data_IF_614231910392
#
_entry.id   IF_614231910392
#
_cell.length_a   1.000
_cell.length_b   1.000
_cell.length_c   1.000
_cell.angle_alpha   90.00
_cell.angle_beta   90.00
_cell.angle_gamma   90.00
#
_symmetry.space_group_name_H-M   'P 1'
#
loop_
_entity.id
_entity.type
_entity.pdbx_description
1 polymer ?
#
# COMPACT_ATOMS: atom_id res chain seq x y z
N UNK A 1 7.64 9.89 -31.75
CA UNK A 1 7.15 9.52 -30.74
C UNK A 1 8.31 8.94 -29.73
N UNK A 2 9.19 8.00 -29.86
CA UNK A 2 10.96 7.88 -29.17
C UNK A 2 10.36 8.44 -28.06
N UNK A 3 11.51 9.83 -28.53
CA UNK A 3 11.94 11.46 -27.99
C UNK A 3 10.94 11.90 -27.02
N UNK A 4 9.98 11.90 -26.56
CA UNK A 4 8.67 12.31 -26.35
C UNK A 4 8.12 11.27 -24.97
N UNK A 5 9.05 9.82 -24.42
CA UNK A 5 8.84 8.77 -23.79
C UNK A 5 10.24 8.64 -22.67
N UNK A 6 11.18 9.44 -23.38
CA UNK A 6 12.77 9.47 -22.58
C UNK A 6 12.77 9.94 -21.18
N UNK A 7 11.58 10.96 -20.86
CA UNK A 7 11.35 11.47 -19.03
C UNK A 7 11.40 10.45 -18.18
N UNK A 8 12.26 10.61 -17.50
CA UNK A 8 11.62 9.22 -16.01
C UNK A 8 10.30 9.90 -15.96
N UNK A 9 9.47 8.45 -15.45
CA UNK A 9 8.10 8.48 -15.44
C UNK A 9 8.25 7.51 -13.86
N UNK A 10 8.14 8.41 -13.34
CA UNK A 10 7.87 7.44 -11.66
C UNK A 10 6.48 7.61 -11.04
N UNK A 11 5.85 6.26 -10.98
CA UNK A 11 4.12 7.05 -10.80
C UNK A 11 4.03 5.28 -9.89
N UNK A 12 3.45 5.34 -8.90
CA UNK A 12 3.03 4.26 -8.28
C UNK A 12 2.57 3.31 -9.43
N UNK A 13 2.31 2.14 -9.32
CA UNK A 13 2.05 1.11 -10.36
C UNK A 13 0.70 0.76 -10.82
N UNK A 14 -0.54 1.28 -9.92
CA UNK A 14 -1.86 1.59 -9.87
C UNK A 14 -2.50 2.13 -10.94
N UNK A 15 -1.54 3.17 -10.89
CA UNK A 15 -1.78 4.52 -11.74
C UNK A 15 -1.39 4.71 -13.21
N UNK A 16 -0.53 3.64 -13.54
CA UNK A 16 -0.21 3.25 -14.76
C UNK A 16 -0.69 3.03 -16.22
N UNK A 17 -1.95 1.94 -15.80
CA UNK A 17 -3.42 2.03 -16.94
C UNK A 17 -3.87 3.46 -17.24
N UNK A 18 -4.18 3.92 -16.03
CA UNK A 18 -4.92 5.68 -16.08
C UNK A 18 -3.83 6.81 -16.86
N UNK A 19 -2.73 6.68 -16.54
CA UNK A 19 -1.79 7.77 -17.30
C UNK A 19 -1.82 7.29 -18.90
N UNK A 20 -1.37 5.79 -19.10
CA UNK A 20 -1.46 5.11 -20.33
C UNK A 20 -2.63 5.65 -21.04
N UNK A 21 -3.33 5.15 -20.69
CA UNK A 21 -5.29 5.99 -20.94
C UNK A 21 -4.94 7.10 -21.69
N UNK A 22 -4.76 8.25 -20.86
CA UNK A 22 -4.59 9.70 -20.42
C UNK A 22 -3.98 9.75 -22.25
N UNK A 23 -1.86 9.35 -22.20
CA UNK A 23 -1.24 9.51 -22.92
C UNK A 23 -1.70 9.21 -24.57
N UNK A 24 -2.30 7.65 -24.66
CA UNK A 24 -3.25 7.67 -25.40
C UNK A 24 -4.20 8.47 -26.41
N UNK A 25 -4.86 8.60 -25.08
CA UNK A 25 -5.90 9.63 -25.76
C UNK A 25 -5.27 11.36 -26.46
N UNK A 26 -4.72 11.52 -25.65
CA UNK A 26 -3.99 13.21 -26.15
C UNK A 26 -3.36 12.55 -27.85
N UNK A 27 -2.33 11.69 -27.54
CA UNK A 27 -1.61 10.81 -28.53
C UNK A 27 -2.92 11.18 -29.76
N UNK A 28 -3.70 10.59 -30.06
CA UNK A 28 -5.06 10.62 -30.93
C UNK A 28 -5.15 12.05 -31.26
N UNK A 29 -5.31 13.07 -30.13
CA UNK A 29 -5.99 14.31 -30.65
C UNK A 29 -4.77 15.00 -31.69
N UNK A 30 -3.67 14.92 -30.70
CA UNK A 30 -2.29 15.54 -31.56
C UNK A 30 -2.42 15.06 -32.47
N UNK A 31 -2.26 13.83 -33.09
CA UNK A 31 -1.99 13.37 -34.46
C UNK A 31 -3.89 14.28 -35.52
N UNK A 32 -4.77 14.37 -34.56
CA UNK A 32 -5.49 15.38 -35.46
C UNK A 32 -5.40 16.98 -35.21
N UNK A 33 -4.71 17.21 -34.97
CA UNK A 33 -3.64 18.76 -34.84
C UNK A 33 -4.98 19.84 -33.98
N UNK A 34 -5.86 18.67 -32.81
CA UNK A 34 -6.42 19.70 -31.79
C UNK A 34 -5.76 20.48 -30.96
N UNK A 35 -4.22 19.73 -30.61
CA UNK A 35 -3.60 19.90 -29.37
C UNK A 35 -2.22 20.31 -29.51
N UNK A 36 -1.25 21.51 -29.28
CA UNK A 36 -0.47 21.77 -29.12
C UNK A 36 0.76 20.93 -28.40
N UNK A 37 1.78 20.04 -28.97
CA UNK A 37 2.77 19.59 -29.03
C UNK A 37 3.32 19.84 -27.28
N UNK A 38 3.46 20.61 -27.60
CA UNK A 38 4.28 21.36 -25.78
C UNK A 38 3.65 20.78 -24.41
N UNK A 39 1.60 21.32 -24.63
CA UNK A 39 1.13 20.67 -23.83
C UNK A 39 1.36 19.43 -23.41
N UNK A 40 1.77 18.68 -23.76
CA UNK A 40 2.02 17.14 -22.98
C UNK A 40 3.23 16.98 -22.50
N UNK A 41 3.74 17.73 -22.16
CA UNK A 41 5.24 17.75 -21.32
C UNK A 41 4.47 18.21 -20.32
N UNK A 42 4.26 19.58 -20.07
CA UNK A 42 4.06 20.00 -19.05
C UNK A 42 2.77 19.42 -18.13
N UNK A 43 1.81 18.92 -18.85
CA UNK A 43 1.12 18.20 -17.51
C UNK A 43 1.41 17.12 -17.58
N UNK A 44 1.87 15.93 -17.93
CA UNK A 44 2.88 15.24 -18.31
C UNK A 44 3.34 14.79 -16.63
N UNK A 45 4.32 15.82 -15.98
CA UNK A 45 5.24 16.35 -15.08
C UNK A 45 4.07 16.30 -14.09
N UNK A 46 3.58 17.38 -13.68
CA UNK A 46 3.13 17.46 -12.63
C UNK A 46 1.76 16.72 -12.49
N UNK A 47 0.99 15.45 -13.41
CA UNK A 47 -0.20 14.89 -13.10
C UNK A 47 0.83 13.91 -12.61
N UNK A 48 1.68 13.01 -12.99
CA UNK A 48 2.93 11.99 -12.92
C UNK A 48 2.96 12.24 -11.54
N UNK A 49 3.47 13.28 -10.77
CA UNK A 49 3.96 13.32 -9.77
C UNK A 49 2.75 13.66 -8.48
N UNK A 50 1.63 14.13 -8.83
CA UNK A 50 1.02 13.96 -7.71
C UNK A 50 0.03 12.94 -7.80
N UNK A 51 -0.40 12.49 -8.90
CA UNK A 51 -1.27 10.77 -9.10
C UNK A 51 0.09 9.92 -8.34
N UNK A 52 1.42 10.20 -8.38
CA UNK A 52 2.51 9.08 -7.54
C UNK A 52 2.00 9.16 -6.32
N UNK A 53 2.19 10.89 -5.44
CA UNK A 53 1.82 11.24 -3.96
C UNK A 53 0.44 10.47 -3.63
N UNK A 54 -0.44 10.64 -4.59
CA UNK A 54 -1.72 10.21 -4.18
C UNK A 54 -1.44 8.46 -3.87
N UNK A 55 -0.83 8.05 -5.12
CA UNK A 55 -0.91 6.50 -5.22
C UNK A 55 -0.27 5.79 -3.99
N UNK A 56 0.77 6.57 -3.54
CA UNK A 56 2.11 6.21 -2.29
C UNK A 56 1.24 5.93 -1.48
N UNK A 57 0.52 6.93 -0.59
CA UNK A 57 -0.48 7.42 0.41
C UNK A 57 -1.76 6.19 0.15
N UNK A 58 -2.36 6.64 -0.43
CA UNK A 58 -3.23 5.65 -0.44
C UNK A 58 -3.20 4.10 -0.90
N UNK A 59 -2.54 3.75 -1.81
CA UNK A 59 -2.27 2.05 -1.75
C UNK A 59 -1.42 1.51 -1.19
N UNK A 60 0.02 2.37 -0.95
CA UNK A 60 1.24 1.81 -0.31
C UNK A 60 0.59 2.07 1.00
N UNK A 61 0.12 3.40 1.81
CA UNK A 61 0.03 3.39 3.17
C UNK A 61 -1.27 3.77 3.67
N UNK A 62 -2.07 2.72 3.17
CA UNK A 62 -3.33 2.81 3.67
C UNK A 62 -4.26 1.22 3.44
N UNK A 63 -4.52 1.20 2.04
CA UNK A 63 -4.94 -0.12 1.61
C UNK A 63 -4.30 -1.53 1.61
N UNK A 64 -2.77 -1.19 1.44
CA UNK A 64 -1.82 -2.49 1.88
C UNK A 64 -1.70 -3.04 3.26
N UNK A 65 -1.93 -1.40 4.03
CA UNK A 65 -1.78 -1.56 5.20
C UNK A 65 -3.29 -2.39 5.93
N UNK A 66 -4.13 -1.80 5.19
CA UNK A 66 -5.76 -2.29 5.49
C UNK A 66 -5.64 -4.22 4.93
N UNK A 67 -5.23 -4.17 3.93
CA UNK A 67 -5.79 -5.86 3.75
C UNK A 67 -4.76 -6.57 4.93
N UNK A 68 -3.15 -6.11 5.20
CA UNK A 68 -2.52 -7.21 5.54
C UNK A 68 -3.26 -7.19 7.50
N UNK A 69 -3.60 -6.09 8.15
CA UNK A 69 -3.98 -6.50 8.89
C UNK A 69 -5.79 -7.20 9.38
N UNK A 70 -6.63 -6.51 8.26
CA UNK A 70 -7.98 -7.49 8.48
C UNK A 70 -7.66 -8.78 8.25
N UNK A 71 -6.65 -9.16 6.78
CA UNK A 71 -6.27 -10.77 6.83
C UNK A 71 -6.05 -11.24 8.08
N UNK A 72 -5.09 -10.86 8.85
CA UNK A 72 -4.46 -11.13 10.47
C UNK A 72 -5.23 -11.60 11.14
N UNK A 73 -6.42 -10.59 11.45
CA UNK A 73 -7.53 -10.28 11.84
C UNK A 73 -7.96 -11.90 11.82
N UNK A 74 -8.87 -11.70 10.78
CA UNK A 74 -9.61 -13.23 9.97
C UNK A 74 -8.90 -14.65 10.76
N UNK A 75 -7.55 -14.36 10.05
CA UNK A 75 -6.81 -15.77 10.53
C UNK A 75 -6.48 -15.94 12.26
N UNK A 76 -6.26 -14.63 12.77
CA UNK A 76 -6.54 -14.92 14.08
C UNK A 76 -7.96 -15.77 14.89
N UNK A 77 -8.82 -15.32 14.27
CA UNK A 77 -10.03 -15.55 14.32
C UNK A 77 -10.37 -17.23 13.95
N UNK A 78 -9.47 -17.94 13.21
CA UNK A 78 -9.86 -19.24 12.89
C UNK A 78 -10.56 -19.20 11.32
N UNK A 79 -11.01 -17.72 10.94
CA UNK A 79 -12.09 -17.68 9.46
C UNK A 79 -11.04 -17.79 8.65
N UNK A 80 -10.30 -18.89 7.80
CA UNK A 80 -9.32 -18.89 7.03
C UNK A 80 -10.25 -18.67 5.59
N UNK A 81 -11.71 -19.21 5.47
CA UNK A 81 -12.25 -18.54 4.26
C UNK A 81 -12.63 -17.64 4.05
N UNK A 82 -13.00 -16.93 5.11
CA UNK A 82 -13.54 -15.19 4.76
C UNK A 82 -12.07 -14.85 4.81
N UNK A 83 -10.76 -15.09 5.20
CA UNK A 83 -9.46 -14.14 4.39
C UNK A 83 -8.97 -14.62 3.31
N UNK A 84 -9.75 -15.61 2.85
CA UNK A 84 -9.01 -15.94 1.10
C UNK A 84 -10.28 -15.06 0.46
N UNK A 85 -11.78 -15.22 0.78
CA UNK A 85 -12.54 -14.48 -0.04
C UNK A 85 -12.30 -12.71 -0.14
N UNK A 86 -11.97 -11.95 0.97
CA UNK A 86 -11.28 -10.86 1.37
C UNK A 86 -10.20 -10.52 0.69
N UNK A 87 -9.31 -11.29 0.31
CA UNK A 87 -8.04 -11.19 -0.58
C UNK A 87 -8.69 -11.27 -2.16
N UNK A 88 -9.39 -12.59 -2.45
CA UNK A 88 -10.09 -12.33 -3.69
C UNK A 88 -10.78 -10.73 -3.99
N UNK A 89 -11.16 -10.80 -2.83
CA UNK A 89 -12.42 -9.33 -3.73
C UNK A 89 -11.51 -7.88 -3.96
N UNK A 90 -10.34 -7.85 -2.66
CA UNK A 90 -9.46 -6.90 -2.96
C UNK A 90 -8.35 -6.99 -4.41
N UNK A 91 -8.28 -8.11 -4.57
CA UNK A 91 -7.87 -8.41 -6.09
C UNK A 91 -8.21 -8.10 -6.90
N UNK A 92 -9.87 -9.04 -7.04
CA UNK A 92 -10.32 -8.37 -8.15
C UNK A 92 -10.50 -6.78 -8.48
N UNK A 93 -11.17 -6.34 -7.07
CA UNK A 93 -10.96 -4.66 -7.27
C UNK A 93 -10.12 -3.95 -7.51
N UNK A 94 -8.81 -4.52 -7.15
CA UNK A 94 -7.37 -3.60 -7.60
C UNK A 94 -7.64 -3.68 -9.25
N UNK A 95 -7.63 -4.70 -9.89
CA UNK A 95 -7.76 -5.17 -11.21
C UNK A 95 -9.20 -4.63 -12.03
N UNK A 96 -10.31 -4.32 -11.34
CA UNK A 96 -11.03 -3.56 -11.98
C UNK A 96 -10.94 -2.06 -12.15
N UNK A 97 -10.01 -1.85 -10.64
CA UNK A 97 -9.75 0.00 -10.60
C UNK A 97 -8.82 0.25 -11.56
N UNK A 98 -7.73 -0.75 -12.01
CA UNK A 98 -6.82 -0.78 -13.42
C UNK A 98 -7.49 -0.50 -14.45
N UNK A 99 -8.62 -1.09 -14.54
CA UNK A 99 -9.46 -1.29 -15.99
C UNK A 99 -10.18 -0.33 -15.81
N UNK A 100 -10.60 0.29 -15.83
CA UNK A 100 -11.91 0.78 -15.24
C UNK A 100 -11.11 2.27 -15.45
N UNK A 101 -9.90 2.97 -14.53
CA UNK A 101 -9.17 3.76 -14.84
C UNK A 101 -8.53 4.27 -16.21
N UNK A 102 -8.24 3.12 -17.10
CA UNK A 102 -7.31 3.20 -18.08
C UNK A 102 -8.65 3.12 -19.48
N UNK A 103 -9.51 2.57 -19.19
CA UNK A 103 -10.82 3.26 -19.97
C UNK A 103 -11.26 4.73 -19.65
N UNK A 104 -11.23 4.89 -18.21
CA UNK A 104 -11.72 6.49 -17.88
C UNK A 104 -10.69 7.58 -18.75
N UNK A 105 -9.47 7.22 -18.58
CA UNK A 105 -8.21 7.85 -19.20
C UNK A 105 -8.34 7.77 -20.85
N UNK A 106 -8.47 6.86 -21.33
CA UNK A 106 -8.62 6.73 -22.92
C UNK A 106 -10.20 7.28 -23.17
N UNK A 107 -11.62 7.63 -23.04
CA UNK A 107 -12.34 8.12 -23.32
C UNK A 107 -12.36 9.28 -22.78
N UNK A 108 -11.78 9.93 -21.83
CA UNK A 108 -12.14 11.55 -21.55
C UNK A 108 -10.76 12.04 -21.60
N UNK A 109 -9.59 11.83 -21.62
CA UNK A 109 -8.02 12.34 -21.65
C UNK A 109 -8.11 13.47 -20.02
N UNK A 110 -7.80 14.31 -19.96
CA UNK A 110 -7.26 15.34 -19.31
C UNK A 110 -8.73 15.38 -18.56
N UNK A 111 -9.95 15.23 -18.59
CA UNK A 111 -11.13 15.62 -18.00
C UNK A 111 -11.30 14.11 -17.28
N UNK A 112 -10.95 13.05 -17.10
CA UNK A 112 -10.68 12.25 -16.53
C UNK A 112 -9.97 12.30 -15.59
N UNK A 113 -8.90 13.09 -15.01
CA UNK A 113 -7.96 13.91 -13.84
C UNK A 113 -9.42 14.53 -12.99
N UNK A 114 -10.14 15.77 -13.18
CA UNK A 114 -11.23 16.30 -12.66
C UNK A 114 -11.60 15.00 -11.97
N UNK A 115 -12.09 14.12 -12.83
CA UNK A 115 -13.37 13.31 -12.12
C UNK A 115 -13.15 12.06 -11.05
N UNK A 116 -11.32 11.88 -11.46
CA UNK A 116 -10.72 10.80 -10.18
C UNK A 116 -10.24 11.86 -9.32
N UNK A 117 -10.04 12.85 -9.45
CA UNK A 117 -10.14 14.06 -8.52
C UNK A 117 -10.93 14.30 -7.22
N UNK A 118 -12.16 14.21 -7.90
CA UNK A 118 -13.58 14.72 -7.15
C UNK A 118 -13.86 13.28 -6.46
N UNK A 119 -13.17 11.87 -7.17
CA UNK A 119 -13.29 10.74 -5.81
C UNK A 119 -12.64 10.63 -4.29
N UNK A 120 -11.86 11.82 -4.42
CA UNK A 120 -11.30 12.22 -3.28
C UNK A 120 -10.50 11.51 -2.25
N UNK A 121 -9.75 10.51 -2.88
CA UNK A 121 -9.08 9.39 -2.76
C UNK A 121 -8.06 9.46 -1.36
N UNK A 122 -7.15 10.85 -1.02
CA UNK A 122 -6.80 11.28 0.07
C UNK A 122 -7.31 10.96 1.57
N UNK A 123 -8.75 11.44 1.40
CA UNK A 123 -9.77 11.73 2.40
C UNK A 123 -10.18 10.17 2.71
N UNK A 124 -10.48 9.26 1.61
CA UNK A 124 -11.06 7.72 1.83
C UNK A 124 -9.50 7.53 2.50
N UNK A 125 -8.53 7.66 2.01
CA UNK A 125 -7.52 7.10 2.62
C UNK A 125 -6.93 7.30 3.99
N UNK A 126 -7.26 8.81 4.49
CA UNK A 126 -7.07 8.94 5.74
C UNK A 126 -7.97 8.20 7.00
N UNK A 127 -9.78 7.80 6.40
CA UNK A 127 -10.69 6.79 6.39
C UNK A 127 -10.36 5.54 6.66
N UNK A 128 -9.64 5.15 5.72
CA UNK A 128 -9.10 3.72 5.85
C UNK A 128 -7.92 3.42 7.11
N UNK A 129 -7.04 4.52 6.82
CA UNK A 129 -6.03 4.68 9.05
C UNK A 129 -6.69 4.75 9.81
N UNK A 130 -7.92 5.54 9.65
CA UNK A 130 -8.44 5.00 10.62
C UNK A 130 -8.91 3.79 11.39
N UNK A 131 -9.18 3.36 10.20
CA UNK A 131 -9.74 1.84 10.45
C UNK A 131 -8.57 0.86 10.65
N UNK A 132 -7.66 0.87 10.08
CA UNK A 132 -6.46 0.37 10.62
C UNK A 132 -6.16 0.41 11.96
N UNK A 133 -5.82 1.55 12.65
CA UNK A 133 -5.96 1.60 14.11
C UNK A 133 -6.79 1.06 15.10
N UNK A 134 -7.86 0.86 14.39
CA UNK A 134 -8.96 -0.30 14.69
C UNK A 134 -8.84 -1.23 14.68
N UNK A 135 -8.83 -1.98 13.81
CA UNK A 135 -8.12 -3.06 13.40
C UNK A 135 -6.68 -3.71 14.16
N UNK A 136 -5.95 -3.01 14.31
CA UNK A 136 -4.64 -2.75 15.04
C UNK A 136 -4.81 -3.22 16.69
N UNK A 137 -5.82 -2.46 17.62
CA UNK A 137 -6.53 -2.93 18.39
C UNK A 137 -7.22 -4.05 18.57
N UNK A 138 -7.83 -4.56 17.40
CA UNK A 138 -8.52 -5.77 17.42
C UNK A 138 -7.74 -7.07 17.56
N UNK A 139 -6.57 -7.09 16.55
CA UNK A 139 -5.33 -7.76 16.53
C UNK A 139 -5.13 -7.81 17.43
N UNK A 140 -4.20 -6.75 18.27
CA UNK A 140 -4.14 -6.76 19.87
C UNK A 140 -5.01 -7.71 20.86
N UNK A 141 -6.08 -7.20 20.81
CA UNK A 141 -6.90 -7.99 21.32
C UNK A 141 -7.00 -9.56 21.44
N UNK A 142 -7.25 -9.76 19.86
CA UNK A 142 -7.16 -11.16 19.29
C UNK A 142 -5.93 -12.49 20.10
N UNK A 143 -4.98 -11.17 19.63
CA UNK A 143 -3.53 -12.47 19.91
C UNK A 143 -3.04 -12.17 21.45
N UNK A 144 -3.89 -11.06 22.14
CA UNK A 144 -3.73 -11.37 23.71
C UNK A 144 -3.47 -12.64 24.21
N UNK A 145 -2.49 -12.83 25.27
CA UNK A 145 -1.67 -13.89 25.72
C UNK A 145 -2.69 -14.33 27.09
N UNK A 146 -3.87 -14.88 27.04
CA UNK A 146 -4.76 -14.84 28.27
C UNK A 146 -3.90 -15.69 29.58
N UNK A 147 -2.71 -16.51 29.26
CA UNK A 147 -2.39 -17.43 30.31
C UNK A 147 -0.71 -17.27 30.34
N UNK A 148 -0.23 -16.32 29.78
CA UNK A 148 1.12 -16.37 30.27
C UNK A 148 1.23 -15.94 30.99
N UNK A 149 2.49 -16.25 32.29
CA UNK A 149 2.87 -15.49 33.14
C UNK A 149 3.88 -13.97 33.35
N UNK A 150 3.24 -13.43 33.78
CA UNK A 150 3.56 -12.07 34.07
C UNK A 150 5.11 -11.49 33.47
N UNK A 151 6.26 -12.56 34.21
CA UNK A 151 7.48 -12.39 34.46
C UNK A 151 7.84 -12.54 32.80
N UNK A 152 7.32 -13.90 32.49
CA UNK A 152 7.69 -13.77 31.48
C UNK A 152 7.16 -13.12 30.09
N UNK A 153 6.17 -12.17 30.31
CA UNK A 153 5.55 -11.10 29.26
C UNK A 153 6.75 -10.03 29.48
N UNK A 154 7.27 -9.70 31.25
CA UNK A 154 8.03 -8.31 30.71
C UNK A 154 9.59 -8.61 30.43
N UNK A 155 9.70 -10.01 30.32
CA UNK A 155 10.95 -10.41 29.50
C UNK A 155 10.86 -10.76 28.16
N UNK A 156 9.31 -10.36 27.44
CA UNK A 156 9.04 -10.32 26.08
C UNK A 156 8.98 -8.93 25.79
N UNK A 157 8.66 -8.24 26.48
CA UNK A 157 8.54 -6.64 26.60
C UNK A 157 10.23 -6.20 26.83
N UNK A 158 10.50 -6.46 27.61
CA UNK A 158 12.54 -5.80 28.22
C UNK A 158 12.87 -6.32 26.33
N UNK A 159 12.66 -7.36 26.15
CA UNK A 159 13.70 -7.91 24.86
C UNK A 159 13.34 -7.27 23.93
N UNK A 160 12.22 -6.83 23.56
CA UNK A 160 11.53 -5.92 22.52
C UNK A 160 12.57 -4.84 22.33
N UNK A 161 11.96 -4.10 23.74
CA UNK A 161 12.14 -2.71 23.77
C UNK A 161 14.07 -2.67 23.93
N UNK A 162 14.51 -3.99 24.24
CA UNK A 162 16.27 -3.90 24.70
C UNK A 162 16.74 -3.76 23.01
N UNK A 163 16.08 -4.70 22.11
CA UNK A 163 16.57 -4.55 20.79
C UNK A 163 15.87 -3.11 20.08
N UNK A 164 15.26 -2.92 20.56
CA UNK A 164 14.74 -1.22 19.73
C UNK A 164 15.60 0.05 20.17
N UNK A 165 16.29 -0.42 21.01
CA UNK A 165 17.34 0.42 22.11
C UNK A 165 18.60 0.27 21.26
N UNK A 166 18.97 -0.89 21.35
CA UNK A 166 20.28 -1.21 20.52
C UNK A 166 20.09 -1.13 18.79
N UNK A 167 19.27 -1.14 18.50
CA UNK A 167 19.04 -0.45 16.93
C UNK A 167 19.47 0.91 17.01
N UNK A 168 18.78 1.60 17.43
CA UNK A 168 18.56 3.00 17.64
C UNK A 168 20.17 3.60 18.40
N UNK A 169 20.67 2.89 19.18
CA UNK A 169 22.11 3.15 19.55
C UNK A 169 22.98 2.87 18.92
N UNK A 170 23.21 2.01 17.68
CA UNK A 170 24.51 1.23 17.57
C UNK A 170 24.19 1.53 15.78
N UNK A 171 23.11 2.11 15.33
CA UNK A 171 23.48 2.05 13.94
C UNK A 171 23.60 0.61 12.93
N UNK A 172 23.08 -0.31 14.01
CA UNK A 172 22.70 -1.77 13.45
C UNK A 172 21.65 -1.73 12.07
N UNK A 173 21.95 -2.24 11.08
CA UNK A 173 20.97 -3.09 10.20
C UNK A 173 19.69 -3.24 10.77
N UNK A 174 18.81 -2.22 10.61
CA UNK A 174 17.26 -2.84 11.32
C UNK A 174 16.98 -4.42 11.06
N UNK A 175 17.00 -5.15 9.98
CA UNK A 175 16.66 -6.12 8.93
C UNK A 175 17.12 -7.21 9.73
N UNK A 176 18.69 -7.27 9.94
CA UNK A 176 19.66 -7.88 10.30
C UNK A 176 18.97 -8.35 12.17
N UNK A 177 18.66 -7.41 12.75
CA UNK A 177 18.45 -7.26 14.28
C UNK A 177 17.13 -8.10 14.57
N UNK A 178 15.91 -8.03 13.54
CA UNK A 178 14.21 -8.59 13.59
C UNK A 178 14.84 -10.11 13.01
N UNK A 179 15.55 -10.48 12.39
CA UNK A 179 15.83 -11.76 12.03
C UNK A 179 16.70 -12.44 12.97
N UNK A 180 17.71 -12.06 13.32
CA UNK A 180 17.87 -12.62 14.97
C UNK A 180 16.76 -12.84 15.79
N UNK A 181 16.20 -11.95 15.72
CA UNK A 181 15.00 -11.55 17.00
C UNK A 181 14.06 -12.81 16.68
N UNK A 182 13.51 -12.97 15.35
CA UNK A 182 13.05 -14.27 15.15
C UNK A 182 13.49 -15.88 15.29
N UNK A 183 15.21 -15.66 14.87
CA UNK A 183 15.31 -16.70 15.08
C UNK A 183 15.35 -17.30 16.64
N UNK A 184 15.81 -16.28 17.69
CA UNK A 184 15.57 -16.48 18.62
C UNK A 184 14.81 -17.04 19.63
N UNK A 185 13.60 -16.64 18.87
CA UNK A 185 12.34 -17.01 19.29
C UNK A 185 11.59 -18.12 18.82
N UNK A 186 11.64 -18.37 17.57
CA UNK A 186 11.71 -19.66 17.35
C UNK A 186 12.43 -20.65 17.88
N UNK A 187 13.83 -20.73 17.88
CA UNK A 187 14.70 -21.46 18.54
C UNK A 187 14.52 -21.75 19.97
N UNK A 188 13.95 -20.86 20.65
CA UNK A 188 13.21 -20.41 22.22
C UNK A 188 11.55 -21.66 21.81
N UNK A 189 10.73 -21.19 20.93
CA UNK A 189 9.86 -22.61 20.37
C UNK A 189 10.15 -24.07 20.13
N UNK A 190 11.40 -24.06 19.32
CA UNK A 190 11.70 -25.22 18.79
C UNK A 190 12.47 -26.18 20.16
N UNK A 191 12.83 -25.47 21.46
CA UNK A 191 13.31 -25.94 22.19
C UNK A 191 12.70 -26.58 23.64
N UNK A 192 11.29 -26.59 23.00
CA UNK A 192 10.01 -26.99 23.80
C UNK A 192 10.54 -26.77 25.38
N UNK A 193 10.78 -26.56 26.24
CA UNK A 193 11.02 -26.19 28.13
C UNK A 193 9.57 -26.27 28.47
N UNK A 194 8.61 -26.66 29.05
CA UNK A 194 7.60 -26.93 29.28
C UNK A 194 6.94 -25.30 30.07
#
# INVERSE_FOLDING_TARGET
AWKRYLKIYNTHPFWTPFLVGVFLALESRIARKQFPEAMLDQVKSTVVFTLSAVGDSFFGGSLTVFWALATACLLTAGQAWAAFALGCALFAGLNAFKLGTFILGYRQGFAALTRIRGWDLVNWGRRLKVLNAALLVVLWALVWPRGMEPVAWAGGVASVVGLAYAAGRLRVNREFLVALGIAAGLFFLWIGIP
#
